data_IF_169333392220
#
_entry.id   IF_169333392220
#
_cell.length_a   1.000
_cell.length_b   1.000
_cell.length_c   1.000
_cell.angle_alpha   90.00
_cell.angle_beta   90.00
_cell.angle_gamma   90.00
#
_symmetry.space_group_name_H-M   'P 1'
#
loop_
_entity.id
_entity.type
_entity.pdbx_description
1 polymer ?
#
# COMPACT_ATOMS: atom_id res chain seq x y z
N UNK A 1 62.25 18.84 -106.79
CA UNK A 1 62.64 18.58 -105.53
C UNK A 1 61.64 19.82 -104.20
N UNK A 2 61.40 20.45 -104.47
CA UNK A 2 60.10 21.58 -103.68
C UNK A 2 58.76 20.76 -103.20
N UNK A 3 58.45 20.01 -104.56
CA UNK A 3 57.16 19.39 -104.22
C UNK A 3 57.75 18.41 -103.15
N UNK A 4 58.65 17.39 -103.19
CA UNK A 4 58.67 16.15 -102.48
C UNK A 4 59.22 16.83 -100.80
N UNK A 5 60.35 17.88 -100.72
CA UNK A 5 60.28 18.83 -99.14
C UNK A 5 58.46 19.00 -99.03
N UNK A 6 57.84 19.40 -99.36
CA UNK A 6 56.51 20.12 -99.02
C UNK A 6 55.78 18.76 -98.56
N UNK A 7 55.68 17.20 -99.38
CA UNK A 7 55.05 15.97 -99.31
C UNK A 7 55.53 15.56 -97.31
N UNK A 8 56.73 15.73 -97.31
CA UNK A 8 57.53 15.18 -96.19
C UNK A 8 57.28 16.15 -94.72
N UNK A 9 57.21 17.36 -95.13
CA UNK A 9 57.08 18.05 -93.86
C UNK A 9 55.32 18.40 -93.54
N UNK A 10 54.65 17.51 -94.42
CA UNK A 10 52.87 17.32 -93.85
C UNK A 10 53.15 16.30 -93.41
N UNK A 11 53.53 15.28 -93.92
CA UNK A 11 53.75 13.80 -93.49
C UNK A 11 54.35 13.93 -91.79
N UNK A 12 55.47 14.36 -91.49
CA UNK A 12 55.95 14.70 -89.94
C UNK A 12 54.84 15.20 -89.26
N UNK A 13 54.17 16.31 -89.51
CA UNK A 13 52.91 17.00 -88.70
C UNK A 13 51.71 15.96 -88.42
N UNK A 14 51.24 15.33 -89.31
CA UNK A 14 50.68 13.72 -89.39
C UNK A 14 51.01 13.17 -88.57
N UNK A 15 52.33 12.55 -88.21
CA UNK A 15 52.83 11.60 -87.61
C UNK A 15 52.95 12.34 -85.74
N UNK A 16 52.84 13.57 -85.63
CA UNK A 16 52.62 14.34 -84.15
C UNK A 16 51.71 14.15 -83.37
N UNK A 17 50.60 13.81 -84.15
CA UNK A 17 49.07 13.31 -83.44
C UNK A 17 49.01 12.19 -82.44
N UNK A 18 50.02 11.25 -83.05
CA UNK A 18 49.47 10.07 -82.34
C UNK A 18 50.38 9.79 -80.73
N UNK A 19 49.45 10.29 -79.70
CA UNK A 19 49.77 10.02 -78.25
C UNK A 19 50.51 8.65 -78.13
N UNK A 20 51.81 8.18 -77.37
CA UNK A 20 52.49 7.27 -77.38
C UNK A 20 51.37 5.89 -76.79
N UNK A 21 51.56 5.30 -76.89
CA UNK A 21 50.48 3.65 -76.71
C UNK A 21 51.07 3.81 -74.92
N UNK A 22 52.20 3.94 -74.62
CA UNK A 22 52.58 4.14 -73.00
C UNK A 22 51.77 4.96 -72.60
N UNK A 23 51.25 5.68 -73.10
CA UNK A 23 49.94 6.74 -72.05
C UNK A 23 48.71 6.34 -72.32
N UNK A 24 48.72 5.88 -73.06
CA UNK A 24 47.24 5.33 -73.51
C UNK A 24 46.80 4.46 -72.73
N UNK A 25 48.20 3.33 -72.40
CA UNK A 25 47.75 2.39 -71.45
C UNK A 25 47.93 2.94 -69.87
N UNK A 26 48.69 3.70 -69.64
CA UNK A 26 48.52 4.68 -68.37
C UNK A 26 47.41 5.41 -68.22
N UNK A 27 46.53 6.05 -68.91
CA UNK A 27 45.75 6.29 -68.84
C UNK A 27 44.33 5.46 -68.45
N UNK A 28 44.47 4.43 -69.32
CA UNK A 28 43.24 3.46 -69.09
C UNK A 28 44.00 2.58 -67.76
N UNK A 29 45.04 2.23 -67.17
CA UNK A 29 45.20 1.65 -65.85
C UNK A 29 44.66 2.63 -64.92
N UNK A 30 45.09 3.94 -64.91
CA UNK A 30 44.23 4.93 -64.34
C UNK A 30 42.90 4.94 -63.81
N UNK A 31 41.88 4.80 -65.20
CA UNK A 31 40.60 4.61 -65.13
C UNK A 31 40.00 3.63 -64.25
N UNK A 32 40.68 2.52 -65.07
CA UNK A 32 40.56 1.12 -63.84
C UNK A 32 40.64 1.48 -62.70
N UNK A 33 41.43 2.11 -62.61
CA UNK A 33 41.95 2.05 -61.09
C UNK A 33 40.77 2.56 -60.28
N UNK A 34 40.60 4.17 -60.82
CA UNK A 34 39.59 5.05 -60.37
C UNK A 34 38.38 4.73 -60.41
N UNK A 35 37.83 3.34 -61.50
CA UNK A 35 36.42 2.82 -61.28
C UNK A 35 36.35 1.68 -60.55
N UNK A 36 37.37 1.11 -60.15
CA UNK A 36 37.68 0.09 -58.73
C UNK A 36 37.54 0.98 -57.71
N UNK A 37 38.19 1.87 -57.21
CA UNK A 37 38.43 2.65 -56.14
C UNK A 37 36.38 3.32 -55.92
N UNK A 38 35.91 4.02 -57.58
CA UNK A 38 34.65 4.26 -57.08
C UNK A 38 33.25 3.41 -56.86
N UNK A 39 33.52 1.90 -57.34
CA UNK A 39 32.58 0.80 -56.98
C UNK A 39 33.09 0.47 -55.12
N UNK A 40 34.45 1.18 -55.05
CA UNK A 40 34.87 0.57 -53.90
C UNK A 40 33.68 1.60 -52.84
N UNK A 41 34.55 2.27 -52.94
CA UNK A 41 33.63 3.64 -52.46
C UNK A 41 31.79 3.39 -52.50
N UNK A 42 31.49 2.96 -53.53
CA UNK A 42 29.54 3.03 -53.61
C UNK A 42 29.46 2.08 -52.20
N UNK A 43 30.50 0.83 -52.48
CA UNK A 43 29.88 -0.30 -51.17
C UNK A 43 29.86 -0.04 -50.05
N UNK A 44 30.73 0.86 -49.91
CA UNK A 44 31.22 0.92 -48.40
C UNK A 44 30.20 2.26 -47.77
N UNK A 45 29.73 3.27 -48.64
CA UNK A 45 28.67 4.56 -48.46
C UNK A 45 27.46 3.42 -48.48
N UNK A 46 27.16 2.70 -49.18
CA UNK A 46 25.70 1.50 -48.71
C UNK A 46 26.12 1.36 -47.77
N UNK A 47 26.94 0.64 -47.37
CA UNK A 47 26.82 -0.08 -45.96
C UNK A 47 27.08 0.93 -44.58
N UNK A 48 27.64 2.22 -45.07
CA UNK A 48 27.30 2.91 -43.64
C UNK A 48 26.03 3.57 -43.58
N UNK A 49 24.78 3.82 -44.85
CA UNK A 49 23.97 3.91 -44.61
C UNK A 49 22.90 3.09 -44.44
N UNK A 50 22.96 1.76 -45.02
CA UNK A 50 22.06 0.68 -44.13
C UNK A 50 22.47 0.82 -42.80
N UNK A 51 24.03 0.75 -41.84
CA UNK A 51 24.11 0.67 -40.60
C UNK A 51 23.65 1.92 -39.67
N UNK A 52 24.00 2.90 -40.65
CA UNK A 52 23.02 4.30 -39.70
C UNK A 52 21.61 4.17 -39.89
N UNK A 53 20.99 3.70 -40.42
CA UNK A 53 19.20 3.53 -40.98
C UNK A 53 19.51 2.25 -39.74
N UNK A 54 19.98 1.20 -39.54
CA UNK A 54 19.50 0.31 -38.14
C UNK A 54 20.04 1.19 -37.17
N UNK A 55 20.86 1.97 -36.56
CA UNK A 55 20.76 2.27 -35.53
C UNK A 55 20.30 3.47 -35.40
N UNK A 56 19.48 4.29 -36.01
CA UNK A 56 18.63 5.15 -36.43
C UNK A 56 17.09 4.57 -35.45
N UNK A 57 17.07 3.26 -36.42
CA UNK A 57 15.41 2.63 -35.87
C UNK A 57 16.01 2.36 -34.55
N UNK A 58 16.82 1.39 -33.77
CA UNK A 58 17.88 0.90 -33.04
C UNK A 58 17.31 1.80 -32.08
N UNK A 59 17.97 3.27 -31.98
CA UNK A 59 17.86 4.43 -31.04
C UNK A 59 16.34 4.84 -31.00
N UNK A 60 14.92 4.59 -31.52
CA UNK A 60 14.07 5.00 -31.76
C UNK A 60 12.75 3.88 -30.84
N UNK A 61 13.62 2.68 -31.05
CA UNK A 61 13.06 1.94 -30.23
C UNK A 61 13.81 1.72 -28.77
N UNK A 62 14.69 1.88 -28.70
CA UNK A 62 15.33 2.45 -27.61
C UNK A 62 14.75 3.23 -26.12
N UNK A 63 14.22 4.78 -27.29
CA UNK A 63 13.88 5.65 -26.39
C UNK A 63 12.63 5.74 -26.29
N UNK A 64 12.07 4.99 -27.44
CA UNK A 64 10.28 4.36 -26.84
C UNK A 64 10.02 2.94 -25.79
N UNK A 65 11.53 2.31 -25.54
CA UNK A 65 11.20 1.55 -24.24
C UNK A 65 11.54 2.24 -23.25
N UNK A 66 12.31 3.19 -23.28
CA UNK A 66 12.65 4.38 -22.46
C UNK A 66 11.60 5.02 -21.98
N UNK A 67 10.41 5.83 -22.54
CA UNK A 67 9.65 6.31 -22.35
C UNK A 67 8.39 5.26 -21.67
N UNK A 68 8.54 4.40 -22.25
CA UNK A 68 7.75 3.54 -21.47
C UNK A 68 8.16 3.03 -19.63
N UNK A 69 9.52 2.19 -19.55
CA UNK A 69 9.55 2.17 -18.54
C UNK A 69 9.42 3.22 -17.75
N UNK A 70 9.52 4.42 -17.96
CA UNK A 70 9.48 6.00 -16.99
C UNK A 70 8.28 6.02 -16.84
N UNK A 71 7.21 5.75 -17.91
CA UNK A 71 5.67 5.93 -17.55
C UNK A 71 5.54 4.83 -16.01
N UNK A 72 5.54 3.76 -16.60
CA UNK A 72 5.53 2.22 -15.77
C UNK A 72 6.34 2.62 -14.66
N UNK A 73 6.99 3.12 -14.33
CA UNK A 73 8.12 3.60 -13.03
C UNK A 73 7.06 4.98 -12.08
N UNK A 74 6.56 5.66 -13.35
CA UNK A 74 5.57 6.75 -12.70
C UNK A 74 4.57 6.32 -11.71
N UNK A 75 3.46 5.41 -12.84
CA UNK A 75 2.63 4.60 -12.35
C UNK A 75 2.73 4.03 -10.86
N UNK A 76 3.97 3.32 -11.13
CA UNK A 76 4.14 2.22 -9.95
C UNK A 76 4.63 3.50 -8.62
N UNK A 77 5.27 4.21 -8.55
CA UNK A 77 5.74 5.36 -7.63
C UNK A 77 3.84 5.40 -7.48
N UNK A 78 3.12 6.17 -8.15
CA UNK A 78 1.69 6.76 -7.56
C UNK A 78 0.83 6.01 -7.05
N UNK A 79 1.37 4.26 -7.10
CA UNK A 79 0.25 3.11 -6.76
C UNK A 79 0.50 3.28 -5.42
N UNK A 80 1.76 2.92 -5.19
CA UNK A 80 2.83 2.94 -3.96
C UNK A 80 2.66 3.74 -2.91
N UNK A 81 2.41 5.31 -3.38
CA UNK A 81 1.96 6.24 -2.80
C UNK A 81 0.33 6.05 -2.27
N UNK A 82 -0.07 5.84 -2.98
CA UNK A 82 -1.81 4.99 -2.62
C UNK A 82 -2.11 4.65 -1.66
N UNK A 83 -1.06 3.08 -2.11
CA UNK A 83 -1.06 2.51 -1.06
C UNK A 83 -0.75 2.55 0.55
N UNK A 84 0.71 3.92 0.57
CA UNK A 84 0.98 4.06 1.81
C UNK A 84 0.08 4.65 2.73
N UNK A 85 -0.95 5.83 1.93
CA UNK A 85 -2.33 6.54 1.88
C UNK A 85 -2.79 5.41 2.99
N UNK A 86 -3.29 4.65 1.91
CA UNK A 86 -4.36 3.77 2.33
C UNK A 86 -3.93 3.17 3.78
N UNK A 87 -2.65 2.46 3.83
CA UNK A 87 -2.23 2.21 5.04
C UNK A 87 -2.17 2.80 6.11
N UNK A 88 -1.66 4.21 6.12
CA UNK A 88 -2.43 5.19 6.86
C UNK A 88 -2.91 5.18 7.70
N UNK A 89 -4.44 5.36 6.51
CA UNK A 89 -5.82 5.17 7.16
C UNK A 89 -6.32 4.27 7.60
N UNK A 90 -5.90 3.11 7.39
CA UNK A 90 -6.36 1.69 8.24
C UNK A 90 -5.62 1.90 9.18
N UNK A 91 -4.45 2.29 9.78
CA UNK A 91 -3.61 2.39 11.25
C UNK A 91 -4.21 3.44 12.10
N UNK A 92 -4.76 4.51 11.59
CA UNK A 92 -5.18 5.80 12.05
C UNK A 92 -6.87 5.29 12.67
N UNK A 93 -7.38 3.98 11.23
CA UNK A 93 -9.09 3.46 12.17
C UNK A 93 -8.55 2.17 13.07
N UNK A 94 -7.63 1.68 12.81
CA UNK A 94 -7.12 0.58 13.83
C UNK A 94 -6.89 1.34 15.20
N UNK A 95 -6.22 2.56 15.55
CA UNK A 95 -5.85 3.10 16.78
C UNK A 95 -7.33 3.67 16.78
N UNK A 96 -8.27 4.58 16.66
CA UNK A 96 -9.15 4.76 16.90
C UNK A 96 -10.21 3.82 17.49
N UNK A 97 -10.07 2.61 16.62
CA UNK A 97 -10.73 1.33 17.45
C UNK A 97 -10.14 1.03 18.54
N UNK A 98 -8.99 1.02 18.60
CA UNK A 98 -8.16 0.10 20.03
C UNK A 98 -8.42 1.38 21.40
N UNK A 99 -8.25 2.47 20.74
CA UNK A 99 -8.54 3.41 22.29
C UNK A 99 -10.04 3.43 22.25
N UNK A 100 -11.23 3.36 21.53
CA UNK A 100 -12.43 2.90 21.82
C UNK A 100 -12.77 1.29 22.76
N UNK A 101 -12.23 0.48 21.99
CA UNK A 101 -11.93 -0.78 23.11
C UNK A 101 -11.41 -0.52 24.20
N UNK A 102 -10.59 0.01 24.48
CA UNK A 102 -9.66 -0.06 26.09
C UNK A 102 -10.38 0.89 26.51
N UNK A 103 -11.21 1.86 26.45
CA UNK A 103 -12.15 2.74 27.28
C UNK A 103 -13.25 1.61 27.73
N UNK A 104 -14.04 1.08 26.58
CA UNK A 104 -14.77 0.20 26.81
C UNK A 104 -14.75 -1.27 27.72
N UNK A 105 -13.65 -1.43 28.01
CA UNK A 105 -12.58 -2.54 28.75
C UNK A 105 -12.61 -2.22 30.02
N UNK A 106 -11.86 -0.78 30.58
CA UNK A 106 -11.56 0.43 31.51
C UNK A 106 -13.22 0.15 32.07
N UNK A 107 -14.59 0.55 31.30
CA UNK A 107 -15.35 0.92 31.68
C UNK A 107 -16.20 -0.24 32.41
N UNK A 108 -15.82 -1.61 31.53
CA UNK A 108 -16.82 -3.21 32.37
C UNK A 108 -15.78 -3.55 33.63
N UNK A 109 -14.38 -3.16 33.31
CA UNK A 109 -13.70 -3.78 35.13
C UNK A 109 -14.06 -2.58 36.03
N UNK A 110 -14.16 -1.66 35.90
CA UNK A 110 -14.61 -0.65 36.47
C UNK A 110 -15.92 -1.35 37.49
N UNK A 111 -16.95 -1.83 36.33
CA UNK A 111 -18.54 -2.00 36.81
C UNK A 111 -18.21 -3.49 37.31
N UNK A 112 -17.37 -4.56 36.80
CA UNK A 112 -17.62 -5.38 37.82
C UNK A 112 -16.17 -5.36 39.31
N UNK A 113 -15.50 -4.33 39.03
CA UNK A 113 -15.09 -4.31 40.86
C UNK A 113 -16.15 -3.61 41.45
N UNK A 114 -17.10 -2.97 40.95
CA UNK A 114 -18.45 -1.88 42.03
C UNK A 114 -19.66 -3.02 42.02
N UNK A 115 -19.80 -3.68 40.96
CA UNK A 115 -20.45 -5.21 41.52
C UNK A 115 -19.98 -6.39 42.50
N UNK A 116 -18.43 -6.41 42.68
CA UNK A 116 -18.24 -7.00 43.28
C UNK A 116 -18.13 -6.67 44.84
N UNK A 117 -17.95 -5.26 44.95
CA UNK A 117 -18.09 -4.91 46.11
C UNK A 117 -19.12 -4.44 46.76
N UNK A 118 -19.94 -4.28 46.02
CA UNK A 118 -21.46 -4.65 46.55
C UNK A 118 -22.06 -5.59 47.03
N UNK A 119 -21.89 -6.73 46.59
CA UNK A 119 -21.91 -8.67 46.48
C UNK A 119 -21.27 -8.32 47.82
N UNK A 120 -19.97 -8.33 48.11
CA UNK A 120 -19.40 -8.90 49.32
C UNK A 120 -19.80 -8.03 50.50
N UNK A 121 -20.31 -6.56 50.58
CA UNK A 121 -21.11 -5.86 51.11
C UNK A 121 -22.16 -6.34 52.17
N UNK A 122 -23.30 -6.67 50.71
CA UNK A 122 -24.20 -7.70 50.87
C UNK A 122 -24.38 -8.88 51.93
N UNK A 123 -22.92 -9.44 51.62
CA UNK A 123 -23.03 -10.55 51.89
C UNK A 123 -22.31 -10.25 53.61
N UNK A 124 -21.60 -9.48 53.62
CA UNK A 124 -20.85 -9.55 55.20
C UNK A 124 -21.97 -8.31 55.60
N UNK A 125 -22.84 -7.82 54.87
CA UNK A 125 -24.05 -7.52 56.11
C UNK A 125 -24.92 -8.44 56.66
N UNK A 126 -25.11 -9.35 55.76
CA UNK A 126 -26.27 -10.29 55.79
C UNK A 126 -25.93 -11.69 56.57
N UNK A 127 -24.44 -12.21 56.35
CA UNK A 127 -24.05 -13.55 56.63
C UNK A 127 -23.85 -14.55 57.82
N UNK A 128 -24.58 -13.32 58.93
CA UNK A 128 -25.03 -13.90 60.43
C UNK A 128 -26.26 -14.38 59.92
N UNK A 129 -27.43 -14.54 59.22
CA UNK A 129 -28.77 -14.44 59.16
C UNK A 129 -29.17 -15.77 58.29
N UNK A 130 -29.43 -17.09 58.99
CA UNK A 130 -29.84 -18.19 58.68
C UNK A 130 -30.08 -18.30 56.76
N UNK A 131 -29.42 -19.15 56.17
CA UNK A 131 -29.12 -18.92 54.51
C UNK A 131 -30.53 -19.32 53.51
N UNK A 132 -31.65 -19.98 54.56
CA UNK A 132 -32.49 -20.06 54.01
C UNK A 132 -33.21 -19.27 53.52
N UNK A 133 -33.62 -17.99 53.97
CA UNK A 133 -34.36 -16.60 54.27
C UNK A 133 -33.69 -15.39 53.36
N UNK A 134 -32.42 -15.76 52.76
CA UNK A 134 -32.03 -14.34 52.23
C UNK A 134 -30.95 -15.14 51.21
N UNK A 135 -31.17 -15.03 49.70
CA UNK A 135 -30.55 -15.41 48.89
C UNK A 135 -29.58 -13.60 48.12
N UNK A 136 -28.88 -14.18 47.69
CA UNK A 136 -28.14 -13.11 46.78
C UNK A 136 -27.45 -13.53 45.24
N UNK A 137 -27.77 -13.16 44.34
CA UNK A 137 -27.46 -13.41 42.88
C UNK A 137 -27.08 -12.40 42.16
N UNK A 138 -26.33 -12.48 41.32
CA UNK A 138 -25.67 -11.62 40.25
C UNK A 138 -25.94 -11.84 38.94
N UNK A 139 -26.37 -11.06 38.23
CA UNK A 139 -26.76 -11.68 36.66
C UNK A 139 -26.61 -10.41 35.76
N UNK A 140 -26.11 -10.48 34.98
CA UNK A 140 -25.69 -9.31 33.99
C UNK A 140 -24.94 -7.62 35.03
N UNK A 141 -24.77 -7.97 35.79
CA UNK A 141 -24.75 -6.81 36.46
C UNK A 141 -25.71 -5.92 37.26
N UNK A 142 -26.52 -6.84 37.47
CA UNK A 142 -27.51 -6.32 38.47
C UNK A 142 -27.69 -6.98 39.47
N UNK A 143 -27.52 -7.03 40.80
CA UNK A 143 -27.38 -7.97 41.94
C UNK A 143 -29.20 -7.79 42.65
N UNK A 144 -29.65 -9.15 42.72
CA UNK A 144 -30.59 -9.75 43.11
C UNK A 144 -30.77 -9.93 44.33
N UNK A 145 -31.10 -9.40 45.35
CA UNK A 145 -31.61 -9.87 46.90
C UNK A 145 -32.93 -10.46 46.88
N UNK A 146 -32.90 -11.42 46.98
CA UNK A 146 -34.11 -12.44 47.43
C UNK A 146 -34.83 -12.47 48.91
N UNK A 147 -35.90 -11.87 49.40
CA UNK A 147 -36.02 -12.27 50.74
C UNK A 147 -37.03 -13.56 51.14
N UNK A 148 -37.18 -14.28 51.80
CA UNK A 148 -38.06 -15.06 51.89
C UNK A 148 -39.79 -14.08 52.48
N UNK A 149 -40.76 -14.48 52.27
CA UNK A 149 -42.05 -14.05 52.26
C UNK A 149 -42.25 -14.43 53.92
N UNK A 150 -41.88 -15.83 54.93
CA UNK A 150 -41.72 -16.08 55.92
C UNK A 150 -41.00 -15.49 56.31
N UNK A 151 -39.85 -14.39 56.42
CA UNK A 151 -38.73 -13.61 57.04
C UNK A 151 -39.54 -12.45 56.88
N UNK A 152 -40.18 -11.63 55.49
CA UNK A 152 -40.69 -10.36 55.62
C UNK A 152 -41.98 -10.62 56.92
N UNK A 153 -42.70 -11.01 56.75
CA UNK A 153 -44.17 -11.34 57.32
C UNK A 153 -44.72 -12.54 57.84
N UNK A 154 -45.66 -11.93 59.00
CA UNK A 154 -46.28 -13.24 59.76
C UNK A 154 -47.05 -13.71 58.72
N UNK A 155 -47.46 -14.95 59.20
CA UNK A 155 -48.53 -15.40 58.19
C UNK A 155 -50.18 -15.16 58.32
N UNK A 156 -50.74 -14.38 57.26
CA UNK A 156 -51.79 -13.33 56.97
C UNK A 156 -51.55 -11.70 57.03
N UNK A 157 -50.62 -11.61 57.49
CA UNK A 157 -50.39 -10.06 57.84
C UNK A 157 -49.32 -9.46 57.11
N UNK A 158 -49.93 -8.29 56.79
CA UNK A 158 -48.76 -7.28 55.77
C UNK A 158 -47.64 -6.48 56.64
N UNK A 159 -47.71 -6.73 58.19
CA UNK A 159 -46.74 -6.43 58.69
C UNK A 159 -45.56 -6.72 58.75
N UNK A 160 -44.50 -5.32 58.30
CA UNK A 160 -43.12 -6.49 58.58
C UNK A 160 -42.03 -6.55 60.36
N UNK A 161 -41.70 -8.06 59.97
CA UNK A 161 -41.35 -8.44 61.16
C UNK A 161 -40.82 -7.84 61.96
N UNK A 162 -40.04 -8.05 62.92
CA UNK A 162 -39.18 -7.01 63.54
C UNK A 162 -37.36 -7.66 63.76
N UNK A 163 -37.35 -9.30 62.95
CA UNK A 163 -36.39 -9.77 62.28
C UNK A 163 -36.11 -9.33 60.65
N UNK A 164 -37.10 -8.86 60.12
CA UNK A 164 -37.28 -8.31 58.87
C UNK A 164 -37.04 -6.74 59.05
N UNK A 165 -37.16 -5.66 59.88
CA UNK A 165 -36.70 -4.88 59.64
C UNK A 165 -35.03 -4.55 60.27
N UNK A 166 -34.83 -5.28 61.10
CA UNK A 166 -32.98 -5.50 61.46
C UNK A 166 -32.47 -5.63 60.01
N UNK A 167 -32.85 -6.99 58.90
CA UNK A 167 -32.19 -7.12 57.82
C UNK A 167 -32.32 -5.99 56.62
N UNK A 168 -34.05 -5.81 57.07
CA UNK A 168 -33.71 -4.28 55.66
C UNK A 168 -33.32 -3.63 56.09
N UNK A 169 -32.72 -2.96 57.14
CA UNK A 169 -32.30 -1.42 57.75
C UNK A 169 -30.30 -2.28 57.70
N UNK A 170 -30.08 -3.55 57.15
CA UNK A 170 -28.51 -3.51 56.70
C UNK A 170 -28.20 -3.40 55.53
N UNK A 171 -29.26 -3.83 54.41
CA UNK A 171 -29.63 -3.97 53.41
C UNK A 171 -29.37 -1.90 53.32
N UNK A 172 -30.52 -1.39 53.69
CA UNK A 172 -30.80 -0.34 53.43
C UNK A 172 -29.40 0.97 54.05
N UNK A 173 -28.43 -0.01 55.34
CA UNK A 173 -27.17 0.68 55.49
C UNK A 173 -26.03 0.32 54.03
N UNK A 174 -25.86 -0.53 53.80
CA UNK A 174 -25.24 -0.86 52.33
C UNK A 174 -25.40 -0.14 51.07
N UNK A 175 -26.81 0.12 50.51
CA UNK A 175 -27.27 0.96 49.69
C UNK A 175 -27.18 2.29 49.82
N UNK A 176 -27.20 2.66 50.77
CA UNK A 176 -26.76 3.85 51.77
C UNK A 176 -25.30 4.81 51.18
N UNK A 177 -24.46 3.79 51.27
CA UNK A 177 -22.80 3.61 51.28
C UNK A 177 -22.67 3.77 50.35
N UNK A 178 -23.36 3.86 48.94
CA UNK A 178 -23.41 4.00 47.80
C UNK A 178 -24.63 4.94 47.07
N UNK A 179 -23.91 5.50 46.69
CA UNK A 179 -25.29 6.75 46.42
C UNK A 179 -25.20 6.84 44.81
N UNK A 180 -24.35 6.31 44.04
CA UNK A 180 -24.48 6.12 42.66
C UNK A 180 -25.45 4.98 42.32
N UNK A 181 -26.36 4.22 43.26
CA UNK A 181 -26.49 2.84 42.56
C UNK A 181 -28.31 3.57 42.81
N UNK A 182 -28.76 2.81 41.65
CA UNK A 182 -30.29 2.35 41.60
C UNK A 182 -31.20 1.20 41.92
N UNK A 183 -32.17 1.36 42.68
CA UNK A 183 -32.45 0.48 43.49
C UNK A 183 -33.80 0.22 43.06
N UNK A 184 -34.62 -1.41 42.35
CA UNK A 184 -35.93 -1.35 42.53
C UNK A 184 -36.54 -2.76 43.90
N UNK A 185 -37.48 -2.09 44.18
CA UNK A 185 -38.33 -3.46 44.91
C UNK A 185 -39.14 -4.05 44.85
N UNK A 186 -39.27 -5.26 44.00
CA UNK A 186 -40.16 -6.10 43.74
C UNK A 186 -40.85 -7.30 45.09
#
# INVERSE_FOLDING_TARGET
>A
MKKIMLLSASAAILLSSCVSNKKYAELEAKQKETQDQLNTATVKLNACLESKDEMTERIKVLNNTNAALLNNVGDLATLSKKEAQNLERSLESIKEKDLAIKSMRDAINKKDSVTLALVTSLKGAIGNMNDDDIEINVEKGVVYVSISDKLLFDSGRYNVTNQAREVLGKVATVIKNKPDIEFMVE
#
